data_IF_910297282891
#
_entry.id   IF_910297282891
#
_cell.length_a   1.000
_cell.length_b   1.000
_cell.length_c   1.000
_cell.angle_alpha   90.00
_cell.angle_beta   90.00
_cell.angle_gamma   90.00
#
_symmetry.space_group_name_H-M   'P 1'
#
loop_
_entity.id
_entity.type
_entity.pdbx_description
1 polymer ?
#
# COMPACT_ATOMS: atom_id res chain seq x y z
N UNK A 1 -84.24 -2.91 29.56
CA UNK A 1 -84.48 -3.75 28.38
C UNK A 1 -83.53 -3.26 27.36
N UNK A 2 -82.36 -3.91 27.16
CA UNK A 2 -81.36 -4.38 26.37
C UNK A 2 -80.52 -5.24 26.63
N UNK A 3 -80.17 -6.03 25.81
CA UNK A 3 -79.51 -7.29 26.37
C UNK A 3 -79.22 -8.25 25.35
N UNK A 4 -78.68 -8.61 24.38
CA UNK A 4 -77.53 -10.04 24.29
C UNK A 4 -78.17 -10.70 23.88
N UNK A 5 -77.15 -11.53 22.89
CA UNK A 5 -77.26 -12.92 23.00
C UNK A 5 -77.57 -13.34 21.22
N UNK A 6 -77.28 -14.54 20.39
CA UNK A 6 -76.18 -15.36 20.65
C UNK A 6 -75.62 -16.28 19.34
N UNK A 7 -74.63 -16.26 19.12
CA UNK A 7 -73.99 -17.39 18.20
C UNK A 7 -74.99 -18.90 17.47
N UNK A 8 -74.35 -19.32 16.73
CA UNK A 8 -73.26 -20.09 16.54
C UNK A 8 -73.05 -20.94 15.03
N UNK A 9 -71.48 -20.89 14.52
CA UNK A 9 -70.81 -21.76 13.31
C UNK A 9 -69.33 -21.46 13.46
N UNK A 10 -68.63 -22.66 13.80
CA UNK A 10 -67.75 -23.34 13.92
C UNK A 10 -67.47 -23.32 12.40
N UNK A 11 -65.73 -24.02 13.20
CA UNK A 11 -64.42 -25.08 12.28
C UNK A 11 -63.29 -24.24 12.68
N UNK A 12 -62.32 -25.44 13.07
CA UNK A 12 -61.01 -25.50 13.71
C UNK A 12 -60.24 -25.23 12.46
N UNK A 13 -58.93 -24.52 13.19
CA UNK A 13 -57.76 -24.75 12.37
C UNK A 13 -56.92 -24.71 14.05
N UNK A 14 -55.71 -25.73 14.55
CA UNK A 14 -55.12 -26.03 14.94
C UNK A 14 -53.88 -25.05 15.12
N UNK A 15 -53.34 -24.27 16.10
CA UNK A 15 -52.35 -23.64 16.58
C UNK A 15 -51.24 -24.27 17.23
N UNK A 16 -50.52 -25.06 17.15
CA UNK A 16 -49.18 -25.87 17.35
C UNK A 16 -48.72 -24.49 18.70
N UNK A 17 -48.62 -25.00 19.75
CA UNK A 17 -47.89 -24.27 20.49
C UNK A 17 -46.34 -24.78 20.44
N UNK A 18 -45.55 -23.74 19.70
CA UNK A 18 -44.25 -24.52 19.76
C UNK A 18 -43.54 -23.62 20.24
N UNK A 19 -43.40 -23.35 21.78
CA UNK A 19 -42.58 -22.43 22.15
C UNK A 19 -41.18 -22.44 21.77
N UNK A 20 -40.77 -20.93 21.00
CA UNK A 20 -39.64 -20.69 20.66
C UNK A 20 -38.11 -20.58 21.58
N UNK A 21 -37.29 -21.94 21.27
CA UNK A 21 -35.98 -22.52 21.59
C UNK A 21 -35.40 -21.69 20.71
N UNK A 22 -35.28 -20.39 21.15
CA UNK A 22 -34.59 -19.65 20.25
C UNK A 22 -32.97 -19.69 20.80
N UNK A 23 -32.52 -20.96 21.00
CA UNK A 23 -30.99 -20.97 21.26
C UNK A 23 -30.17 -20.08 20.47
N UNK A 24 -29.37 -18.90 21.26
CA UNK A 24 -28.23 -18.64 21.22
C UNK A 24 -27.18 -19.64 20.78
N UNK A 25 -27.03 -19.62 19.45
CA UNK A 25 -26.19 -19.97 18.59
C UNK A 25 -24.44 -19.39 18.94
N UNK A 26 -24.31 -19.68 19.96
CA UNK A 26 -22.38 -18.91 20.30
C UNK A 26 -21.42 -19.67 19.29
N UNK A 27 -20.78 -18.77 18.91
CA UNK A 27 -20.32 -18.76 18.04
C UNK A 27 -19.41 -20.73 18.87
N UNK A 28 -19.55 -21.57 17.53
CA UNK A 28 -18.25 -22.51 18.11
C UNK A 28 -17.07 -21.98 18.21
N UNK A 29 -16.86 -23.24 19.87
CA UNK A 29 -15.32 -22.94 20.45
C UNK A 29 -14.49 -23.10 19.35
N UNK A 30 -13.01 -22.58 19.33
CA UNK A 30 -12.14 -22.55 18.65
C UNK A 30 -11.56 -24.19 19.16
N UNK A 31 -10.86 -24.48 17.94
CA UNK A 31 -10.19 -25.62 17.83
C UNK A 31 -9.16 -26.04 18.66
N UNK A 32 -9.35 -26.99 19.28
CA UNK A 32 -7.84 -27.34 20.52
C UNK A 32 -6.90 -27.01 19.68
N UNK A 33 -6.58 -26.95 18.75
CA UNK A 33 -5.62 -27.41 17.54
C UNK A 33 -5.08 -25.81 17.91
N UNK A 34 -6.10 -25.37 16.85
CA UNK A 34 -5.86 -23.86 16.56
C UNK A 34 -5.51 -22.89 17.90
N UNK A 35 -5.91 -22.85 18.92
CA UNK A 35 -5.52 -22.35 19.76
C UNK A 35 -4.27 -22.60 20.53
N UNK A 36 -4.14 -23.90 20.37
CA UNK A 36 -2.81 -24.46 20.86
C UNK A 36 -1.29 -23.61 20.07
N UNK A 37 -1.94 -23.83 18.36
CA UNK A 37 -0.74 -23.04 17.27
C UNK A 37 -1.02 -21.57 17.61
N UNK A 38 -1.87 -20.96 17.87
CA UNK A 38 -2.13 -19.27 18.31
C UNK A 38 -1.58 -18.99 19.48
N UNK A 39 -0.92 -20.11 20.53
CA UNK A 39 -0.17 -19.75 21.52
C UNK A 39 1.37 -19.84 21.42
N UNK A 40 1.59 -20.52 20.68
CA UNK A 40 3.14 -20.68 20.21
C UNK A 40 3.33 -19.24 19.58
N UNK A 41 2.51 -18.81 18.50
CA UNK A 41 2.79 -17.53 17.67
C UNK A 41 2.52 -16.14 18.74
N UNK A 42 1.70 -16.13 19.71
CA UNK A 42 1.51 -15.20 20.56
C UNK A 42 2.92 -14.93 21.49
N UNK A 43 3.64 -15.97 21.93
CA UNK A 43 4.68 -16.00 22.43
C UNK A 43 6.00 -15.58 21.66
N UNK A 44 6.25 -16.37 20.38
CA UNK A 44 6.88 -15.61 19.33
C UNK A 44 6.89 -14.50 19.18
N UNK A 45 5.37 -13.55 19.19
CA UNK A 45 5.23 -12.02 18.86
C UNK A 45 5.70 -11.47 20.21
N UNK A 46 5.80 -11.95 21.46
CA UNK A 46 5.90 -11.07 22.50
C UNK A 46 7.86 -11.36 22.68
N UNK A 47 7.89 -12.32 22.08
CA UNK A 47 9.72 -12.18 21.86
C UNK A 47 10.24 -11.50 21.48
N UNK A 48 9.96 -11.51 19.63
CA UNK A 48 10.02 -10.25 19.08
C UNK A 48 10.13 -8.99 19.67
N UNK A 49 8.96 -8.83 19.96
CA UNK A 49 8.30 -7.27 20.53
C UNK A 49 9.28 -6.76 22.03
N UNK A 50 9.85 -7.82 22.74
CA UNK A 50 10.54 -7.81 23.89
C UNK A 50 12.09 -7.69 23.54
N UNK A 51 12.53 -7.79 22.76
CA UNK A 51 13.57 -8.31 22.21
C UNK A 51 14.07 -9.38 22.92
N UNK A 52 13.71 -10.47 23.13
CA UNK A 52 13.96 -11.91 24.13
C UNK A 52 14.43 -12.76 23.08
N UNK A 53 15.54 -12.72 22.75
CA UNK A 53 16.59 -13.49 22.06
C UNK A 53 15.92 -15.57 22.39
N UNK A 54 16.11 -15.85 24.02
CA UNK A 54 15.93 -16.84 24.17
C UNK A 54 15.05 -17.63 24.07
N UNK A 55 13.44 -16.29 24.29
CA UNK A 55 11.72 -16.93 24.25
C UNK A 55 11.90 -17.03 23.17
N UNK A 56 11.99 -16.45 21.98
CA UNK A 56 12.35 -16.74 20.56
C UNK A 56 12.34 -17.89 19.69
N UNK A 57 13.72 -18.26 20.27
CA UNK A 57 13.93 -19.77 19.73
C UNK A 57 13.59 -20.44 20.33
N UNK A 58 12.92 -20.51 21.88
CA UNK A 58 12.24 -21.26 22.14
C UNK A 58 10.89 -21.95 21.71
N UNK A 59 10.50 -21.06 20.67
CA UNK A 59 9.52 -20.97 20.01
C UNK A 59 9.12 -22.09 18.61
N UNK A 60 10.90 -22.21 18.24
CA UNK A 60 10.85 -22.74 17.07
C UNK A 60 11.57 -24.25 17.36
N UNK A 61 11.81 -25.01 16.18
CA UNK A 61 11.96 -26.32 15.90
C UNK A 61 13.35 -26.35 16.13
N UNK A 62 14.18 -28.05 16.57
CA UNK A 62 15.51 -27.20 17.15
C UNK A 62 15.92 -28.50 16.03
N UNK A 63 17.40 -28.47 15.52
CA UNK A 63 17.97 -29.63 15.25
C UNK A 63 17.65 -30.15 13.44
N UNK A 64 17.58 -31.22 13.59
CA UNK A 64 16.96 -31.90 12.22
C UNK A 64 15.20 -32.06 11.77
N UNK A 65 14.76 -31.37 12.98
CA UNK A 65 13.28 -31.05 12.73
C UNK A 65 13.18 -29.67 11.99
N UNK A 66 14.23 -29.12 11.97
CA UNK A 66 14.13 -27.67 10.96
C UNK A 66 14.28 -28.42 9.63
N UNK A 67 12.86 -28.31 9.04
CA UNK A 67 13.06 -28.29 7.30
C UNK A 67 13.84 -27.93 6.75
N UNK A 68 14.16 -28.63 5.69
CA UNK A 68 15.07 -27.86 4.53
C UNK A 68 14.71 -26.33 3.92
N UNK A 69 13.82 -25.81 4.14
CA UNK A 69 13.56 -24.37 3.77
C UNK A 69 13.77 -23.26 4.83
N UNK A 70 13.62 -22.18 4.24
CA UNK A 70 14.22 -20.48 4.98
C UNK A 70 14.06 -20.93 6.73
N UNK A 71 14.94 -21.85 7.60
CA UNK A 71 14.07 -21.71 9.18
C UNK A 71 13.96 -20.41 9.89
N UNK A 72 12.35 -20.18 9.91
CA UNK A 72 11.90 -18.67 10.07
C UNK A 72 12.42 -18.75 12.03
N UNK A 73 12.72 -19.76 12.44
CA UNK A 73 13.03 -20.02 14.07
C UNK A 73 14.57 -19.97 14.33
N UNK A 74 15.32 -19.17 13.83
CA UNK A 74 16.45 -19.15 13.38
C UNK A 74 17.20 -17.59 14.04
N UNK A 75 18.19 -17.58 15.12
CA UNK A 75 18.73 -16.41 15.50
C UNK A 75 19.11 -15.32 14.70
N UNK A 76 19.31 -15.73 12.68
CA UNK A 76 19.66 -14.84 12.29
C UNK A 76 18.80 -14.18 11.63
N UNK A 77 16.90 -14.56 11.66
CA UNK A 77 16.24 -13.97 11.92
C UNK A 77 15.22 -12.72 12.59
N UNK A 78 15.51 -13.26 14.16
CA UNK A 78 15.59 -12.93 15.20
C UNK A 78 16.92 -11.36 14.99
N UNK A 79 17.63 -11.51 14.91
CA UNK A 79 19.03 -10.46 14.60
C UNK A 79 18.60 -9.64 13.47
N UNK A 80 17.73 -9.99 12.76
CA UNK A 80 17.28 -9.15 11.40
C UNK A 80 16.32 -7.75 11.75
N UNK A 81 15.06 -8.92 12.61
CA UNK A 81 13.91 -7.87 13.10
C UNK A 81 14.56 -7.33 14.01
N UNK A 82 15.51 -7.36 14.43
CA UNK A 82 16.07 -6.11 15.97
C UNK A 82 16.34 -5.38 15.53
N UNK A 83 16.90 -4.78 13.93
CA UNK A 83 17.11 -3.70 13.29
C UNK A 83 16.03 -2.95 12.97
N UNK A 84 14.52 -3.53 13.02
CA UNK A 84 13.60 -2.93 12.99
C UNK A 84 12.90 -2.40 14.46
N UNK A 85 12.38 -1.00 14.31
CA UNK A 85 11.76 -0.31 15.46
C UNK A 85 10.17 -0.49 15.29
N UNK A 86 10.07 -2.24 15.84
CA UNK A 86 8.90 -2.35 16.07
C UNK A 86 7.92 -2.26 16.95
N UNK A 87 6.55 -1.05 17.16
CA UNK A 87 6.12 -0.70 18.02
C UNK A 87 4.70 -1.77 18.17
N UNK A 88 4.27 -2.57 17.11
CA UNK A 88 3.12 -3.71 17.67
C UNK A 88 4.01 -5.22 16.45
N UNK A 89 3.50 -6.20 16.87
CA UNK A 89 3.94 -7.54 16.04
C UNK A 89 2.32 -8.67 16.93
N UNK A 90 1.92 -8.92 15.62
CA UNK A 90 0.98 -10.41 15.90
C UNK A 90 0.78 -10.81 15.00
N UNK A 91 0.42 -12.07 15.02
CA UNK A 91 -0.08 -13.21 13.95
C UNK A 91 -1.75 -13.17 14.70
N UNK A 92 -2.41 -13.68 13.67
CA UNK A 92 -3.81 -14.11 13.83
C UNK A 92 -4.01 -15.37 12.64
N UNK A 93 -4.45 -17.01 13.71
CA UNK A 93 -4.22 -18.27 12.76
C UNK A 93 -5.58 -17.70 12.12
N UNK A 94 -5.33 -18.25 11.34
CA UNK A 94 -7.26 -18.52 10.00
C UNK A 94 -7.36 -19.85 10.12
N UNK A 95 -6.53 -20.90 9.59
CA UNK A 95 -6.83 -22.01 9.51
C UNK A 95 -5.53 -23.36 10.26
N UNK A 96 -5.39 -24.13 10.97
CA UNK A 96 -4.82 -25.17 11.12
C UNK A 96 -5.12 -26.36 10.24
N UNK A 97 -4.06 -27.53 9.79
CA UNK A 97 -4.63 -28.61 9.40
C UNK A 97 -3.02 -29.85 9.41
N UNK A 98 -3.73 -30.46 10.86
CA UNK A 98 -2.79 -31.31 11.55
C UNK A 98 -2.52 -32.96 10.48
N UNK A 99 -0.95 -33.28 10.79
CA UNK A 99 -1.25 -34.67 10.03
C UNK A 99 0.25 -34.98 11.52
N UNK A 100 -0.77 -36.10 12.49
CA UNK A 100 0.59 -36.53 13.30
C UNK A 100 0.82 -35.51 13.78
N UNK A 101 2.30 -35.55 14.04
CA UNK A 101 3.35 -34.57 14.72
C UNK A 101 3.66 -33.65 14.23
N UNK A 102 2.59 -32.92 13.11
CA UNK A 102 3.39 -32.23 11.90
C UNK A 102 1.86 -31.08 11.72
N UNK A 103 2.20 -29.93 11.18
CA UNK A 103 0.81 -29.00 11.27
C UNK A 103 1.20 -27.93 10.32
N UNK A 104 0.42 -27.83 9.00
CA UNK A 104 0.49 -26.86 8.54
C UNK A 104 -0.52 -25.62 8.84
N UNK A 105 -0.21 -24.50 8.79
CA UNK A 105 -1.37 -23.47 9.69
C UNK A 105 -1.11 -22.08 8.39
N UNK A 106 -2.32 -21.48 8.37
CA UNK A 106 -2.55 -20.16 7.25
C UNK A 106 -2.63 -19.09 8.75
N UNK A 107 -1.77 -17.92 8.90
CA UNK A 107 -2.21 -16.74 9.91
C UNK A 107 -1.55 -15.52 8.98
N UNK A 108 -2.37 -14.77 9.48
CA UNK A 108 -1.91 -13.09 9.26
C UNK A 108 -1.30 -12.43 10.30
N UNK A 109 0.28 -12.27 9.53
CA UNK A 109 0.92 -11.03 10.25
C UNK A 109 0.58 -9.92 10.43
N UNK A 110 0.63 -8.93 11.56
CA UNK A 110 0.46 -7.77 11.71
C UNK A 110 1.52 -7.07 12.73
N UNK A 111 2.02 -6.26 11.97
CA UNK A 111 3.36 -5.02 12.46
C UNK A 111 2.94 -4.15 12.14
N UNK A 112 3.81 -3.02 13.43
CA UNK A 112 4.10 -1.51 13.17
C UNK A 112 5.16 -1.28 13.69
N UNK A 113 5.62 -0.43 12.24
CA UNK A 113 6.68 0.76 12.97
C UNK A 113 6.36 1.98 13.66
N UNK A 114 6.80 2.17 14.83
CA UNK A 114 7.30 2.85 16.12
C UNK A 114 7.20 4.15 15.30
N UNK A 115 6.59 4.99 15.47
CA UNK A 115 6.13 6.64 15.07
C UNK A 115 5.83 7.07 13.38
N UNK A 116 5.50 6.22 12.70
CA UNK A 116 5.47 5.83 11.13
C UNK A 116 3.86 4.99 11.11
N UNK A 117 3.79 4.61 11.35
CA UNK A 117 2.36 3.40 11.42
C UNK A 117 1.30 3.44 11.70
N UNK A 118 0.43 4.25 11.71
CA UNK A 118 -0.99 4.55 12.38
C UNK A 118 -2.20 2.97 12.01
N UNK A 119 -1.84 2.28 11.02
CA UNK A 119 -2.56 1.16 10.90
C UNK A 119 -1.39 0.00 11.03
N UNK A 120 -1.76 -1.33 11.25
CA UNK A 120 -0.86 -2.30 10.95
C UNK A 120 -0.53 -2.39 9.89
N UNK A 121 0.85 -2.85 8.72
CA UNK A 121 0.93 -3.84 7.95
C UNK A 121 0.62 -4.89 8.06
N UNK A 122 -0.71 -5.68 7.24
CA UNK A 122 -0.86 -7.21 7.17
C UNK A 122 0.21 -7.80 6.09
N UNK A 123 0.64 -8.86 6.57
CA UNK A 123 0.82 -9.92 5.59
C UNK A 123 0.40 -11.37 5.55
N UNK A 124 0.06 -11.88 5.11
CA UNK A 124 -0.42 -13.65 5.16
C UNK A 124 0.92 -14.46 5.05
N UNK A 125 0.52 -15.84 5.60
CA UNK A 125 1.97 -16.24 6.40
C UNK A 125 1.30 -18.08 5.92
N UNK A 126 2.25 -18.33 5.78
CA UNK A 126 2.26 -20.26 5.67
C UNK A 126 3.27 -20.57 6.67
N UNK A 127 2.68 -20.80 7.43
CA UNK A 127 3.41 -21.64 8.77
C UNK A 127 3.65 -23.27 8.41
N UNK A 128 4.63 -23.86 8.98
CA UNK A 128 4.77 -25.88 9.07
C UNK A 128 5.29 -25.28 10.81
N UNK A 129 4.49 -26.21 11.47
CA UNK A 129 4.81 -26.69 12.70
C UNK A 129 5.34 -28.01 12.70
N UNK A 130 5.96 -28.24 13.84
CA UNK A 130 6.19 -29.91 14.22
C UNK A 130 6.15 -30.23 16.56
N UNK A 131 5.77 -30.97 16.39
CA UNK A 131 5.22 -31.40 17.65
C UNK A 131 6.23 -32.19 18.15
N UNK A 132 6.70 -31.59 19.08
CA UNK A 132 7.91 -32.37 20.40
C UNK A 132 7.22 -32.58 21.81
N UNK A 133 7.26 -33.55 22.22
CA UNK A 133 7.09 -33.61 23.75
C UNK A 133 5.72 -33.22 24.24
N UNK A 134 4.54 -33.36 23.14
CA UNK A 134 3.02 -32.60 23.33
C UNK A 134 2.92 -31.03 22.77
N UNK A 135 4.29 -30.11 22.66
CA UNK A 135 4.01 -28.65 22.35
C UNK A 135 4.40 -28.67 20.74
N UNK A 136 3.99 -27.92 20.46
CA UNK A 136 4.11 -27.44 18.81
C UNK A 136 5.37 -26.05 18.80
N UNK A 137 5.83 -26.20 17.64
CA UNK A 137 7.32 -25.35 17.24
C UNK A 137 7.68 -25.41 15.80
N UNK A 138 7.26 -23.83 15.65
CA UNK A 138 7.64 -23.28 14.69
C UNK A 138 9.11 -23.70 13.64
N UNK A 139 8.78 -24.57 12.26
CA UNK A 139 10.03 -24.93 11.28
C UNK A 139 9.76 -24.18 10.29
N UNK A 140 9.02 -23.57 9.95
CA UNK A 140 8.83 -22.06 8.82
C UNK A 140 8.01 -21.69 8.77
N UNK A 141 8.25 -20.34 8.41
CA UNK A 141 7.11 -19.01 8.22
C UNK A 141 7.37 -18.12 6.82
N UNK A 142 6.57 -18.65 6.24
CA UNK A 142 6.64 -18.11 4.60
C UNK A 142 5.57 -17.61 4.29
N UNK A 143 5.64 -16.50 3.22
CA UNK A 143 4.77 -15.34 2.76
C UNK A 143 3.45 -16.45 2.07
N UNK A 144 2.52 -16.14 2.40
CA UNK A 144 1.25 -17.25 1.55
C UNK A 144 1.12 -16.21 0.43
N UNK A 145 0.24 -17.02 -0.37
CA UNK A 145 -0.45 -16.69 -1.62
C UNK A 145 0.31 -15.45 -2.59
N UNK A 146 0.35 -14.25 -2.81
CA UNK A 146 0.47 -13.55 -3.11
C UNK A 146 1.04 -12.38 -2.19
N UNK A 147 1.21 -12.70 -0.92
CA UNK A 147 2.15 -11.97 -0.06
C UNK A 147 3.20 -11.68 -0.18
N UNK A 148 4.13 -10.32 -0.56
CA UNK A 148 5.08 -10.19 -0.78
C UNK A 148 6.08 -10.61 0.70
N UNK A 149 7.04 -10.97 0.48
CA UNK A 149 8.14 -11.26 1.49
C UNK A 149 8.37 -9.96 2.47
N UNK A 150 8.86 -10.24 3.79
CA UNK A 150 9.37 -9.00 4.08
C UNK A 150 10.78 -8.55 3.81
N UNK A 151 10.76 -7.66 4.47
CA UNK A 151 12.13 -6.72 4.28
C UNK A 151 13.41 -7.63 5.30
N UNK A 152 13.57 -7.65 6.37
CA UNK A 152 14.10 -8.64 6.96
C UNK A 152 14.37 -10.16 6.43
N UNK A 153 13.42 -10.57 5.59
CA UNK A 153 13.45 -12.26 5.35
C UNK A 153 14.38 -11.96 4.10
N UNK A 154 14.81 -10.81 3.45
CA UNK A 154 15.60 -10.68 2.42
C UNK A 154 17.38 -10.46 3.07
N UNK A 155 17.59 -10.21 4.09
CA UNK A 155 18.95 -10.79 4.88
C UNK A 155 18.94 -9.76 5.71
N UNK A 156 20.31 -9.11 6.24
CA UNK A 156 20.81 -7.95 7.35
C UNK A 156 19.70 -6.78 7.13
N UNK A 157 19.41 -6.17 8.08
CA UNK A 157 18.26 -5.19 7.55
C UNK A 157 19.93 -4.31 8.24
N UNK A 158 20.07 -3.02 7.74
CA UNK A 158 20.56 -1.72 8.28
C UNK A 158 19.24 -0.48 8.05
N UNK A 159 19.34 0.05 9.70
CA UNK A 159 18.23 1.31 9.54
C UNK A 159 18.94 2.44 9.37
N UNK A 160 18.57 3.41 8.72
CA UNK A 160 18.98 5.12 8.94
C UNK A 160 17.62 5.44 9.39
N UNK A 161 17.37 6.16 10.48
CA UNK A 161 16.66 7.36 10.67
C UNK A 161 16.86 8.86 9.96
N UNK A 162 15.88 9.43 9.75
CA UNK A 162 16.07 10.91 8.71
C UNK A 162 14.89 11.76 10.11
N UNK A 163 14.73 12.58 9.62
CA UNK A 163 14.05 13.87 10.40
C UNK A 163 12.58 13.22 10.37
N UNK A 164 12.39 13.48 9.15
CA UNK A 164 11.20 12.73 8.19
C UNK A 164 11.12 11.06 7.98
N UNK A 165 11.83 10.67 8.02
CA UNK A 165 12.00 9.49 6.99
C UNK A 165 12.75 8.31 7.86
N UNK A 166 12.12 6.94 7.81
CA UNK A 166 12.83 5.59 7.94
C UNK A 166 13.13 4.97 6.76
N UNK A 167 14.69 4.82 6.42
CA UNK A 167 14.81 3.75 5.48
C UNK A 167 15.51 2.60 6.02
N UNK A 168 15.19 1.58 5.44
CA UNK A 168 15.44 0.57 5.38
C UNK A 168 15.94 -0.19 4.53
N UNK A 169 17.40 -0.59 4.98
CA UNK A 169 17.66 -1.49 3.58
C UNK A 169 18.27 -2.46 3.78
N UNK A 170 18.47 -3.69 2.64
CA UNK A 170 19.21 -4.73 2.86
C UNK A 170 20.20 -5.02 1.99
N UNK A 171 21.25 -5.44 1.81
CA UNK A 171 22.65 -5.27 0.88
C UNK A 171 22.95 -4.00 0.52
N UNK A 172 22.38 -3.04 1.01
CA UNK A 172 22.96 -1.85 0.77
C UNK A 172 24.21 -1.03 1.83
N UNK A 173 25.34 -0.53 1.32
CA UNK A 173 25.87 0.46 2.13
C UNK A 173 25.25 1.41 2.89
N UNK A 174 25.34 1.39 4.08
CA UNK A 174 24.42 2.81 4.74
C UNK A 174 24.94 4.17 4.36
N UNK A 175 25.87 4.37 3.50
CA UNK A 175 26.01 5.88 2.69
C UNK A 175 24.92 5.90 1.90
N UNK A 176 24.59 4.64 1.07
CA UNK A 176 23.78 4.83 -0.03
C UNK A 176 21.98 5.17 0.79
N UNK A 177 21.93 4.33 1.91
CA UNK A 177 21.00 4.73 2.62
C UNK A 177 21.02 5.99 3.41
N UNK A 178 21.46 6.63 3.73
CA UNK A 178 21.38 8.26 4.24
C UNK A 178 21.15 9.08 2.80
N UNK A 179 21.54 8.70 1.42
CA UNK A 179 21.14 9.60 0.58
C UNK A 179 19.51 8.97 0.15
N UNK A 180 19.41 8.10 0.50
CA UNK A 180 17.18 7.91 0.09
C UNK A 180 16.82 8.71 1.57
N UNK A 181 17.63 8.70 2.46
CA UNK A 181 16.66 9.57 3.96
C UNK A 181 16.89 11.41 3.67
N UNK A 182 18.13 11.63 2.95
CA UNK A 182 18.08 12.81 2.92
C UNK A 182 16.97 13.60 1.80
N UNK A 183 17.10 12.32 0.83
CA UNK A 183 15.95 12.88 -0.20
C UNK A 183 14.59 12.78 0.32
N UNK A 184 14.16 12.04 1.38
CA UNK A 184 12.69 11.97 2.02
C UNK A 184 12.30 13.02 2.59
N UNK A 185 13.48 13.29 3.79
CA UNK A 185 14.06 14.60 4.57
C UNK A 185 13.48 15.29 3.46
N UNK A 186 13.86 15.68 2.39
CA UNK A 186 13.36 16.93 1.44
C UNK A 186 12.01 16.72 0.74
N UNK A 187 11.53 15.45 0.71
CA UNK A 187 10.14 15.39 -0.29
C UNK A 187 9.28 16.07 0.94
N UNK A 188 9.42 15.33 2.17
CA UNK A 188 8.23 15.35 3.14
C UNK A 188 7.75 16.90 3.50
N UNK A 189 8.54 17.54 3.31
CA UNK A 189 8.16 19.12 3.29
C UNK A 189 7.35 19.52 2.55
N UNK A 190 8.20 19.46 0.93
CA UNK A 190 7.48 20.04 -0.11
C UNK A 190 6.00 19.44 -0.59
N UNK A 191 5.77 18.18 -0.18
CA UNK A 191 4.52 17.46 0.03
C UNK A 191 3.77 18.45 0.55
N UNK A 192 3.99 18.08 1.84
CA UNK A 192 3.44 18.96 3.23
C UNK A 192 2.76 20.46 2.73
N UNK A 193 3.95 21.32 1.86
CA UNK A 193 3.63 22.37 1.56
C UNK A 193 2.50 22.27 0.10
N UNK A 194 2.38 21.33 -0.58
CA UNK A 194 1.68 21.20 -1.69
C UNK A 194 0.74 20.97 -1.41
N UNK A 195 0.05 19.82 -0.36
CA UNK A 195 -1.17 19.33 0.17
C UNK A 195 -1.40 19.36 1.01
N UNK A 196 -1.13 20.31 2.35
CA UNK A 196 -1.44 19.91 3.61
C UNK A 196 -0.86 19.43 4.20
N UNK A 197 -1.00 19.41 5.98
CA UNK A 197 -0.55 18.91 7.04
C UNK A 197 -1.49 18.18 7.28
N UNK A 198 -2.64 17.15 6.68
CA UNK A 198 -3.62 16.01 7.19
C UNK A 198 -2.76 14.99 6.80
N UNK A 199 -1.64 14.31 7.11
CA UNK A 199 -1.62 13.25 6.72
C UNK A 199 -0.09 13.12 7.63
N UNK A 200 0.60 11.68 8.25
CA UNK A 200 1.80 11.49 9.40
C UNK A 200 2.39 12.71 9.15
N UNK A 201 3.03 13.02 7.88
CA UNK A 201 4.37 14.00 7.56
C UNK A 201 5.63 12.64 8.00
N UNK A 202 5.71 11.93 7.62
CA UNK A 202 6.80 10.68 7.74
C UNK A 202 6.42 9.65 6.92
N UNK A 203 7.09 9.24 6.21
CA UNK A 203 7.53 8.02 5.34
C UNK A 203 8.88 7.03 5.89
N UNK A 204 8.20 5.60 5.64
CA UNK A 204 9.21 4.62 5.12
C UNK A 204 9.74 4.23 3.85
N UNK A 205 10.76 4.13 3.80
CA UNK A 205 11.52 3.94 2.62
C UNK A 205 12.17 2.22 3.11
N UNK A 206 11.66 1.19 1.97
CA UNK A 206 12.22 0.19 1.67
C UNK A 206 13.64 -0.05 0.89
N UNK A 207 14.46 -0.15 0.72
CA UNK A 207 15.64 -0.39 -0.02
C UNK A 207 16.16 -1.82 -0.26
N UNK A 208 15.69 -2.41 -1.00
CA UNK A 208 16.35 -4.02 -1.13
C UNK A 208 17.25 -3.69 -1.64
N UNK A 209 17.99 -5.32 -2.16
CA UNK A 209 19.53 -5.76 -2.72
C UNK A 209 19.56 -5.13 -4.47
N UNK A 210 18.18 -5.60 -4.99
CA UNK A 210 18.26 -5.53 -6.24
C UNK A 210 16.72 -5.17 -6.54
N UNK A 211 16.75 -5.15 -8.11
CA UNK A 211 15.10 -5.25 -8.92
C UNK A 211 14.27 -6.54 -8.00
N UNK A 212 15.19 -7.72 -8.01
CA UNK A 212 14.25 -9.38 -7.55
C UNK A 212 13.88 -9.06 -6.30
N UNK A 213 14.36 -8.25 -5.70
CA UNK A 213 14.52 -8.30 -4.09
C UNK A 213 12.71 -6.90 -3.65
N UNK A 214 13.00 -5.62 -4.92
CA UNK A 214 11.76 -4.84 -4.92
C UNK A 214 10.79 -6.05 -5.17
N UNK A 215 10.68 -6.71 -6.38
CA UNK A 215 9.57 -8.09 -6.78
C UNK A 215 9.14 -8.64 -5.82
N UNK A 216 10.34 -9.11 -4.86
CA UNK A 216 10.03 -10.13 -3.83
C UNK A 216 9.42 -9.45 -2.76
N UNK A 217 9.19 -7.93 -1.89
CA UNK A 217 8.58 -6.66 -1.75
C UNK A 217 7.25 -7.14 -1.87
N UNK A 218 7.20 -6.36 -3.59
CA UNK A 218 5.87 -6.30 -4.05
C UNK A 218 4.73 -7.46 -4.41
N UNK A 219 5.49 -8.74 -3.88
CA UNK A 219 4.41 -10.30 -4.35
C UNK A 219 4.58 -10.19 -5.48
N UNK A 220 5.32 -9.57 -6.40
CA UNK A 220 5.29 -9.93 -8.18
C UNK A 220 6.48 -10.00 -8.67
N UNK A 221 6.26 -10.02 -10.15
CA UNK A 221 7.56 -10.52 -11.14
C UNK A 221 8.19 -9.11 -11.03
N UNK A 222 9.39 -9.93 -11.51
CA UNK A 222 10.57 -9.06 -11.44
C UNK A 222 10.38 -7.91 -13.06
N UNK A 223 9.85 -8.59 -14.02
CA UNK A 223 9.89 -8.26 -14.90
C UNK A 223 8.76 -6.92 -15.46
N UNK A 224 7.32 -6.63 -14.01
CA UNK A 224 6.71 -5.77 -13.82
C UNK A 224 6.91 -4.58 -13.40
N UNK A 225 8.40 -4.36 -13.29
CA UNK A 225 9.14 -2.92 -12.10
C UNK A 225 10.05 -2.83 -13.00
N UNK A 226 10.47 -3.49 -14.10
CA UNK A 226 11.55 -2.87 -14.95
C UNK A 226 11.45 -1.91 -15.01
N UNK A 227 12.17 -0.53 -14.97
CA UNK A 227 12.47 0.50 -15.38
C UNK A 227 11.64 1.76 -14.52
N UNK A 228 10.82 0.94 -13.54
CA UNK A 228 10.23 1.72 -12.67
C UNK A 228 11.33 2.11 -11.27
N UNK A 229 11.53 3.57 -10.77
CA UNK A 229 12.19 3.59 -9.96
C UNK A 229 12.27 3.08 -8.52
N UNK A 230 10.93 3.56 -8.24
CA UNK A 230 9.65 3.24 -7.02
C UNK A 230 8.73 3.24 -7.38
N UNK A 231 7.96 2.47 -5.66
CA UNK A 231 6.82 2.41 -5.99
C UNK A 231 5.85 2.57 -4.66
N UNK A 232 4.95 3.25 -4.22
CA UNK A 232 4.22 3.28 -2.59
C UNK A 232 3.53 2.28 -2.62
N UNK A 233 3.59 1.03 -1.40
CA UNK A 233 2.57 -0.31 -1.71
C UNK A 233 1.45 0.00 -1.68
N UNK A 234 1.01 0.94 -0.90
CA UNK A 234 -0.68 1.05 -0.55
C UNK A 234 -1.47 1.10 -1.99
N UNK A 235 -0.86 1.36 -3.13
CA UNK A 235 -1.68 1.25 -4.23
C UNK A 235 -1.84 0.21 -5.69
N UNK A 236 -1.34 -0.87 -4.90
CA UNK A 236 -1.20 -2.45 -5.33
C UNK A 236 -2.08 -3.10 -4.90
N UNK A 237 -2.93 -2.56 -3.62
CA UNK A 237 -4.48 -3.70 -3.26
C UNK A 237 -4.35 -3.77 -1.57
N UNK A 238 -3.85 -2.72 -0.67
CA UNK A 238 -4.38 -2.68 0.13
C UNK A 238 -5.61 -2.03 0.82
N UNK A 239 -6.98 -3.09 1.54
CA UNK A 239 -7.76 -2.56 1.97
C UNK A 239 -8.40 -1.51 2.96
N UNK A 240 -7.39 -1.09 3.25
CA UNK A 240 -7.32 -0.39 4.46
C UNK A 240 -7.31 1.81 3.71
N UNK A 241 -8.71 2.08 4.62
CA UNK A 241 -8.54 3.47 4.12
C UNK A 241 -7.21 4.91 4.53
N UNK A 242 -6.08 3.64 5.32
CA UNK A 242 -5.12 4.68 5.93
C UNK A 242 -4.02 2.78 6.03
N UNK A 243 -3.52 2.42 5.00
CA UNK A 243 -2.64 1.59 5.07
C UNK A 243 -1.24 1.90 5.41
N UNK A 244 -0.64 1.34 5.86
CA UNK A 244 0.89 1.37 6.52
C UNK A 244 1.85 1.58 5.19
N UNK A 245 1.69 2.75 4.81
CA UNK A 245 2.24 2.56 2.92
C UNK A 245 4.15 2.54 3.32
N UNK A 246 4.42 2.11 1.89
CA UNK A 246 6.07 1.55 2.45
C UNK A 246 6.41 2.51 0.38
N UNK A 247 7.26 3.08 0.53
CA UNK A 247 8.16 3.49 -0.71
C UNK A 247 9.38 2.47 -0.81
N UNK A 248 9.28 1.57 -1.64
CA UNK A 248 10.02 0.75 -2.21
C UNK A 248 10.86 0.86 -3.36
N UNK A 249 11.92 1.22 -2.98
CA UNK A 249 13.05 1.15 -4.50
C UNK A 249 13.62 0.37 -5.38
N UNK A 250 13.53 0.81 -6.35
CA UNK A 250 14.75 -0.24 -7.29
C UNK A 250 15.84 0.25 -7.48
N UNK A 251 16.93 -0.17 -6.52
CA UNK A 251 17.98 0.43 -6.61
C UNK A 251 18.53 0.85 -8.17
N UNK A 252 18.38 -0.12 -8.78
CA UNK A 252 18.80 -0.29 -9.86
C UNK A 252 18.86 0.94 -11.01
N UNK A 253 17.24 0.94 -11.05
CA UNK A 253 16.59 2.24 -11.93
C UNK A 253 16.68 3.66 -11.03
N UNK A 254 17.34 3.71 -9.90
CA UNK A 254 17.36 4.82 -9.47
C UNK A 254 18.61 5.54 -9.38
N UNK A 255 19.63 4.94 -10.02
CA UNK A 255 21.17 4.74 -9.87
C UNK A 255 21.23 5.67 -11.44
N UNK A 256 20.11 5.72 -12.59
CA UNK A 256 20.23 6.33 -13.55
C UNK A 256 20.03 7.72 -13.30
N UNK A 257 18.59 8.26 -12.17
CA UNK A 257 17.74 9.52 -12.36
C UNK A 257 18.89 10.40 -12.19
N UNK A 258 20.07 9.84 -11.95
CA UNK A 258 20.59 11.33 -11.27
C UNK A 258 20.17 12.21 -9.88
N UNK A 259 20.77 13.76 -9.48
CA UNK A 259 19.96 14.05 -8.29
C UNK A 259 18.60 14.67 -8.47
N UNK A 260 18.15 15.31 -9.35
CA UNK A 260 16.96 15.94 -9.39
C UNK A 260 15.87 14.18 -9.67
N UNK A 261 16.14 13.85 -10.75
CA UNK A 261 15.05 13.02 -10.81
C UNK A 261 15.06 11.92 -9.46
N UNK A 262 16.44 11.42 -9.40
CA UNK A 262 16.37 11.00 -7.69
C UNK A 262 14.80 11.76 -6.95
N UNK A 263 15.22 13.36 -6.43
CA UNK A 263 14.53 14.37 -6.12
C UNK A 263 12.96 13.90 -6.35
N UNK A 264 12.95 14.11 -7.27
CA UNK A 264 11.55 14.32 -8.27
C UNK A 264 10.54 12.79 -8.34
N UNK A 265 11.44 11.54 -8.37
CA UNK A 265 10.96 10.22 -8.02
C UNK A 265 10.61 9.67 -6.52
N UNK A 266 10.96 10.18 -5.29
CA UNK A 266 10.91 10.37 -3.87
C UNK A 266 9.59 11.38 -3.64
N UNK A 267 9.40 12.47 -4.30
CA UNK A 267 8.88 13.66 -3.64
C UNK A 267 7.64 12.61 -4.15
N UNK A 268 7.36 12.41 -5.53
CA UNK A 268 6.24 11.94 -6.01
C UNK A 268 6.26 10.69 -5.33
N UNK A 269 6.65 9.77 -5.13
CA UNK A 269 6.03 9.00 -4.21
C UNK A 269 5.72 8.97 -2.43
N UNK A 270 6.03 10.21 -2.24
CA UNK A 270 5.76 10.92 -0.73
C UNK A 270 4.27 11.34 -1.35
N UNK A 271 4.28 11.61 -2.35
CA UNK A 271 2.66 12.54 -2.47
C UNK A 271 2.06 11.76 -2.75
N UNK A 272 1.72 10.27 -3.13
CA UNK A 272 0.94 8.77 -2.73
C UNK A 272 0.57 8.56 -1.26
N UNK A 273 1.47 8.10 -0.68
CA UNK A 273 1.33 8.30 1.16
C UNK A 273 0.66 9.36 1.25
N UNK A 274 0.76 10.91 1.09
CA UNK A 274 0.21 11.93 1.96
C UNK A 274 -1.54 12.06 1.01
N UNK A 275 -2.27 11.61 -0.07
CA UNK A 275 -3.06 11.55 -0.70
C UNK A 275 -3.67 10.38 -0.62
N UNK A 276 -3.05 9.41 0.35
CA UNK A 276 -4.12 8.14 0.76
C UNK A 276 -5.71 7.76 0.69
N UNK A 277 -5.11 8.51 2.07
CA UNK A 277 -6.53 8.85 2.72
C UNK A 277 -8.16 9.46 1.78
N UNK A 278 -7.52 9.71 0.76
CA UNK A 278 -8.13 11.13 -0.44
C UNK A 278 -8.23 10.48 -1.56
N UNK A 279 -7.53 9.10 -1.76
CA UNK A 279 -8.03 8.43 -3.41
C UNK A 279 -8.49 7.07 -2.86
N UNK A 280 -9.46 6.68 -4.03
CA UNK A 280 -10.42 5.79 -3.73
C UNK A 280 -10.53 5.39 -5.86
N UNK A 281 -10.83 3.79 -6.19
CA UNK A 281 -11.31 3.56 -6.89
C UNK A 281 -11.80 4.55 -7.60
N UNK A 282 -12.32 5.92 -7.81
CA UNK A 282 -12.64 6.67 -8.19
C UNK A 282 -12.01 7.71 -8.71
N UNK A 283 -10.68 7.92 -8.22
CA UNK A 283 -9.46 8.90 -8.56
C UNK A 283 -8.86 7.96 -10.64
N UNK A 284 -9.00 8.98 -11.35
CA UNK A 284 -8.51 8.20 -12.37
C UNK A 284 -7.13 8.62 -11.92
N UNK A 285 -6.28 7.37 -13.04
CA UNK A 285 -4.58 7.56 -13.23
C UNK A 285 -4.04 8.84 -13.63
N UNK A 286 -4.50 9.44 -14.27
CA UNK A 286 -4.03 10.75 -14.82
C UNK A 286 -4.39 12.00 -13.95
N UNK A 287 -5.14 11.96 -12.78
CA UNK A 287 -4.94 12.81 -11.97
C UNK A 287 -4.06 12.25 -10.96
N UNK A 288 -4.00 11.20 -10.26
CA UNK A 288 -3.38 10.50 -9.46
C UNK A 288 -1.62 10.95 -9.34
N UNK A 289 -1.24 10.04 -10.70
CA UNK A 289 -0.10 10.48 -11.26
C UNK A 289 0.39 11.38 -11.41
N UNK A 290 -0.54 12.48 -12.19
CA UNK A 290 -0.36 13.94 -12.66
C UNK A 290 -0.16 14.81 -11.28
N UNK A 291 -1.25 14.91 -10.70
CA UNK A 291 -0.81 15.42 -9.50
C UNK A 291 0.56 14.92 -8.49
N UNK A 292 0.76 13.76 -8.40
CA UNK A 292 2.07 13.40 -7.72
C UNK A 292 3.57 13.68 -8.53
N UNK A 293 3.33 13.67 -9.84
CA UNK A 293 4.35 14.70 -10.73
C UNK A 293 4.38 16.39 -10.46
N UNK A 294 3.34 16.94 -10.58
CA UNK A 294 3.11 17.95 -10.35
C UNK A 294 3.86 18.49 -8.92
N UNK A 295 3.02 18.08 -8.15
CA UNK A 295 4.24 18.36 -6.28
C UNK A 295 5.70 18.02 -6.70
N UNK A 296 6.21 16.91 -7.23
CA UNK A 296 7.33 16.19 -7.73
C UNK A 296 8.40 17.25 -8.43
N UNK A 297 7.88 18.30 -9.40
CA UNK A 297 8.38 18.99 -10.10
C UNK A 297 7.84 20.34 -9.27
N UNK A 298 7.26 20.84 -8.76
CA UNK A 298 6.47 21.91 -8.29
C UNK A 298 7.95 22.91 -7.75
N UNK A 299 9.00 22.83 -7.53
CA UNK A 299 10.13 23.42 -6.93
C UNK A 299 11.28 22.91 -7.57
N UNK A 300 11.20 22.18 -8.56
CA UNK A 300 12.62 22.07 -9.53
C UNK A 300 12.66 23.13 -10.09
N UNK A 301 12.67 23.73 -10.66
CA UNK A 301 12.99 24.68 -11.45
C UNK A 301 12.52 24.73 -13.08
N UNK A 302 12.13 23.63 -13.01
CA UNK A 302 12.27 22.86 -14.39
C UNK A 302 11.01 23.70 -15.53
N UNK A 303 11.30 24.14 -16.56
CA UNK A 303 10.07 24.51 -17.82
C UNK A 303 9.24 23.30 -17.82
N UNK A 304 7.85 23.66 -18.26
CA UNK A 304 7.02 22.70 -19.06
C UNK A 304 7.80 21.70 -20.17
N UNK A 305 8.35 22.46 -20.85
CA UNK A 305 9.25 21.58 -22.15
C UNK A 305 10.03 20.66 -21.72
N UNK A 306 10.56 21.09 -20.29
CA UNK A 306 12.00 20.20 -19.57
C UNK A 306 11.30 18.51 -19.23
N UNK A 307 10.19 19.13 -18.39
CA UNK A 307 9.19 17.95 -17.90
C UNK A 307 8.16 17.39 -18.74
N UNK A 308 7.76 17.54 -19.82
CA UNK A 308 6.67 17.21 -20.94
C UNK A 308 7.30 17.23 -22.50
N UNK A 309 8.57 16.70 -22.52
CA UNK A 309 9.51 17.06 -23.60
C UNK A 309 8.44 16.12 -25.03
N UNK A 310 7.81 14.61 -24.51
CA UNK A 310 7.51 13.79 -25.87
C UNK A 310 6.08 14.48 -25.87
N UNK A 311 5.34 14.90 -25.58
CA UNK A 311 4.18 15.72 -25.38
C UNK A 311 4.56 17.15 -26.01
N UNK A 312 5.29 17.68 -25.39
CA UNK A 312 6.04 19.03 -26.27
C UNK A 312 6.09 18.58 -27.94
N UNK A 313 7.41 17.66 -28.52
CA UNK A 313 7.48 16.53 -29.51
C UNK A 313 6.12 16.97 -30.10
N UNK A 314 5.08 16.23 -29.76
CA UNK A 314 3.63 16.00 -30.12
C UNK A 314 3.20 17.00 -30.71
N UNK A 315 2.70 17.84 -29.57
CA UNK A 315 2.32 19.71 -29.58
C UNK A 315 2.99 20.37 -30.91
N UNK A 316 4.89 20.50 -31.34
CA UNK A 316 5.32 20.91 -32.61
C UNK A 316 5.00 20.15 -33.84
N UNK A 317 4.22 18.75 -33.86
CA UNK A 317 4.08 18.49 -34.67
C UNK A 317 2.56 18.69 -35.41
N UNK A 318 1.92 19.19 -34.35
CA UNK A 318 0.59 19.31 -34.82
C UNK A 318 -0.59 18.64 -34.27
N UNK A 319 0.01 17.26 -33.18
CA UNK A 319 -0.45 16.41 -33.23
C UNK A 319 -1.14 16.57 -31.59
N UNK A 320 -2.17 17.28 -30.93
CA UNK A 320 -2.67 17.61 -30.01
C UNK A 320 -3.67 16.77 -29.09
N UNK A 321 -3.60 16.40 -28.19
CA UNK A 321 -4.32 15.16 -27.81
C UNK A 321 -5.79 15.66 -27.99
N UNK A 322 -6.64 15.06 -27.97
CA UNK A 322 -7.91 14.99 -28.06
C UNK A 322 -8.65 14.65 -26.69
N UNK A 323 -8.34 14.37 -25.81
CA UNK A 323 -9.19 13.52 -24.62
C UNK A 323 -7.77 13.01 -23.42
N UNK A 324 -8.21 13.27 -22.44
CA UNK A 324 -6.87 13.12 -21.00
C UNK A 324 -6.45 11.72 -21.31
N UNK A 325 -5.22 11.16 -20.81
CA UNK A 325 -4.75 9.90 -20.54
C UNK A 325 -5.79 8.89 -19.94
N UNK A 326 -6.41 7.64 -20.16
CA UNK A 326 -7.36 7.05 -19.98
C UNK A 326 -5.95 5.96 -18.95
N UNK A 327 -6.73 5.25 -18.18
CA UNK A 327 -5.98 4.23 -16.94
C UNK A 327 -5.00 3.39 -17.75
N UNK A 328 -5.80 2.94 -18.75
CA UNK A 328 -4.69 1.90 -19.57
C UNK A 328 -3.59 2.53 -20.14
N UNK A 329 -3.54 3.33 -20.86
CA UNK A 329 -2.29 4.33 -21.19
C UNK A 329 -1.00 4.27 -19.78
N UNK A 330 -1.56 4.48 -18.92
CA UNK A 330 -0.54 4.01 -17.67
C UNK A 330 -0.05 2.72 -17.81
N UNK A 331 -0.48 1.54 -18.27
CA UNK A 331 0.40 0.54 -18.16
C UNK A 331 1.94 -0.09 -18.57
N UNK A 332 2.83 -0.22 -17.80
CA UNK A 332 3.99 -0.59 -17.69
C UNK A 332 4.45 -1.55 -18.91
N UNK A 333 3.51 -2.49 -18.89
CA UNK A 333 3.99 -3.56 -20.02
C UNK A 333 3.37 -3.09 -21.76
N UNK A 334 3.37 -1.61 -21.55
CA UNK A 334 2.69 -1.17 -22.83
C UNK A 334 4.14 -0.45 -23.27
N UNK A 335 3.61 0.42 -24.40
CA UNK A 335 4.56 1.39 -25.05
C UNK A 335 5.43 2.33 -24.07
N UNK A 336 6.83 2.47 -23.93
CA UNK A 336 7.38 3.55 -23.67
C UNK A 336 6.79 5.39 -23.71
N UNK A 337 7.06 5.07 -24.96
CA UNK A 337 6.50 6.28 -25.43
C UNK A 337 5.57 6.91 -25.45
N UNK A 338 4.07 5.85 -25.18
CA UNK A 338 2.83 6.23 -24.78
C UNK A 338 2.63 6.53 -23.25
N UNK A 339 3.01 5.82 -22.55
CA UNK A 339 3.60 5.79 -21.47
C UNK A 339 4.43 7.41 -20.89
N UNK A 340 5.24 7.87 -21.30
CA UNK A 340 5.52 8.89 -21.28
C UNK A 340 4.37 10.21 -21.26
N UNK A 341 3.71 9.69 -22.73
CA UNK A 341 3.09 11.15 -23.17
C UNK A 341 1.34 10.77 -22.03
N UNK A 342 1.02 9.77 -21.29
CA UNK A 342 0.13 9.62 -20.47
C UNK A 342 0.87 9.96 -19.11
N UNK A 343 1.68 10.23 -18.63
CA UNK A 343 2.58 11.11 -17.26
C UNK A 343 2.41 12.49 -17.79
N UNK A 344 2.89 13.32 -18.52
CA UNK A 344 3.29 14.20 -18.70
C UNK A 344 1.36 14.93 -19.54
N UNK A 345 0.99 14.13 -19.67
CA UNK A 345 -0.81 14.59 -20.31
C UNK A 345 -1.64 14.99 -18.62
N UNK A 346 -1.24 13.66 -17.70
CA UNK A 346 -1.59 14.24 -16.61
C UNK A 346 -0.84 15.39 -15.67
N UNK A 347 0.13 15.38 -15.64
CA UNK A 347 0.90 16.38 -14.76
C UNK A 347 0.82 17.82 -16.12
N UNK A 348 0.48 18.00 -16.88
CA UNK A 348 0.08 19.14 -17.44
C UNK A 348 -1.06 19.44 -17.42
N UNK A 349 -2.09 19.09 -17.29
CA UNK A 349 -3.85 18.56 -16.81
C UNK A 349 -4.00 19.35 -15.26
N UNK A 350 -2.75 18.51 -14.35
CA UNK A 350 -2.24 19.31 -13.12
C UNK A 350 -2.38 20.70 -13.41
N UNK A 351 -0.79 20.65 -13.60
CA UNK A 351 -0.19 22.72 -14.25
C UNK A 351 -1.08 22.79 -14.07
N UNK A 352 -1.86 22.43 -15.06
CA UNK A 352 -3.59 23.97 -15.61
C UNK A 352 -4.24 24.20 -14.68
N UNK A 353 -4.54 23.18 -14.00
CA UNK A 353 -5.62 23.42 -12.80
C UNK A 353 -5.24 24.51 -11.73
N UNK A 354 -3.79 24.00 -11.30
CA UNK A 354 -2.85 25.23 -10.50
C UNK A 354 -2.77 26.09 -10.97
N UNK A 355 -2.05 26.51 -12.21
CA UNK A 355 -2.04 28.06 -13.20
C UNK A 355 -3.39 28.64 -12.86
N UNK A 356 -4.47 28.56 -13.20
CA UNK A 356 -5.98 29.04 -13.54
C UNK A 356 -6.48 29.13 -12.39
N UNK A 357 -6.66 28.15 -11.51
CA UNK A 357 -7.59 27.90 -10.11
C UNK A 357 -6.63 27.98 -9.13
N UNK A 358 -5.53 27.90 -9.10
CA UNK A 358 -4.53 27.89 -7.97
C UNK A 358 -4.62 26.49 -7.25
N UNK A 359 -3.66 26.23 -6.59
CA UNK A 359 -3.56 24.76 -6.21
C UNK A 359 -4.35 24.39 -4.73
N UNK A 360 -4.61 25.36 -4.30
CA UNK A 360 -5.95 24.85 -3.67
C UNK A 360 -7.08 23.92 -4.02
N UNK A 361 -7.71 25.04 -5.31
CA UNK A 361 -8.18 23.96 -6.07
C UNK A 361 -7.98 22.84 -6.87
N UNK A 362 -6.53 23.02 -7.15
CA UNK A 362 -5.87 21.46 -7.50
C UNK A 362 -6.58 20.61 -6.01
N UNK A 363 -6.42 20.70 -5.17
CA UNK A 363 -6.14 19.66 -3.93
C UNK A 363 -7.99 19.92 -3.75
N UNK A 364 -8.63 20.91 -3.88
CA UNK A 364 -10.29 20.18 -4.00
C UNK A 364 -10.09 19.63 -4.79
N UNK A 365 -9.93 19.75 -5.78
CA UNK A 365 -10.26 18.97 -7.23
C UNK A 365 -9.84 17.12 -6.35
N UNK A 366 -8.76 16.98 -6.57
CA UNK A 366 -8.16 15.28 -6.30
C UNK A 366 -9.13 15.17 -4.98
N UNK A 367 -9.39 15.71 -4.01
CA UNK A 367 -10.23 15.16 -3.00
C UNK A 367 -11.39 14.90 -2.96
N UNK A 368 -12.66 15.68 -4.26
CA UNK A 368 -13.64 15.66 -4.28
C UNK A 368 -13.94 14.29 -5.76
N UNK A 369 -12.71 14.50 -5.91
CA UNK A 369 -12.95 13.19 -7.21
C UNK A 369 -12.53 11.99 -6.15
N UNK A 370 -11.76 11.73 -5.13
CA UNK A 370 -11.40 10.70 -4.19
C UNK A 370 -12.47 10.36 -3.26
N UNK A 371 -13.30 11.29 -3.23
CA UNK A 371 -14.65 11.20 -1.98
C UNK A 371 -15.44 10.31 -2.58
N UNK A 372 -15.96 9.81 -3.85
CA UNK A 372 -16.32 9.14 -4.68
C UNK A 372 -16.37 8.09 -4.73
N UNK A 373 -17.39 7.25 -4.59
CA UNK A 373 -17.66 5.82 -3.99
C UNK A 373 -17.19 4.73 -5.50
N UNK A 374 -17.13 5.26 -6.96
CA UNK A 374 -17.22 4.70 -8.30
C UNK A 374 -16.27 5.86 -9.26
N UNK A 375 -16.06 5.41 -9.94
CA UNK A 375 -15.16 6.30 -11.28
C UNK A 375 -16.48 7.11 -11.50
N UNK A 376 -17.25 6.42 -12.39
CA UNK A 376 -18.77 7.22 -13.61
C UNK A 376 -18.93 8.39 -12.64
N UNK A 377 -18.83 9.77 -12.84
CA UNK A 377 -19.66 10.77 -12.93
C UNK A 377 -18.67 11.34 -12.15
N UNK A 378 -17.49 10.80 -11.03
CA UNK A 378 -17.03 11.85 -9.90
C UNK A 378 -16.09 12.51 -11.03
N UNK A 379 -15.20 12.75 -11.69
CA UNK A 379 -15.00 13.68 -12.82
C UNK A 379 -15.34 14.93 -12.63
N UNK A 380 -16.34 14.70 -13.71
CA UNK A 380 -17.49 15.30 -14.34
C UNK A 380 -18.34 16.47 -13.20
N UNK A 381 -18.59 15.61 -11.77
CA UNK A 381 -19.07 16.84 -10.74
C UNK A 381 -18.20 17.40 -10.32
N UNK A 382 -16.78 16.92 -9.77
CA UNK A 382 -15.97 17.53 -9.05
C UNK A 382 -15.01 18.90 -10.27
N UNK A 383 -15.35 18.73 -11.54
CA UNK A 383 -14.90 19.72 -12.83
C UNK A 383 -16.29 20.88 -12.81
N UNK A 384 -17.36 20.76 -12.39
CA UNK A 384 -18.26 21.31 -12.07
C UNK A 384 -18.70 21.76 -10.85
N UNK A 385 -18.23 20.81 -9.57
CA UNK A 385 -18.10 21.68 -8.35
C UNK A 385 -17.26 22.20 -7.91
N UNK A 386 -15.93 22.33 -8.26
CA UNK A 386 -14.65 22.54 -7.74
C UNK A 386 -14.17 23.59 -8.52
N UNK A 387 -14.40 23.06 -9.87
CA UNK A 387 -13.87 24.43 -11.02
C UNK A 387 -14.97 25.23 -11.95
N UNK A 388 -16.00 25.35 -12.04
CA UNK A 388 -17.18 25.82 -12.27
C UNK A 388 -17.10 25.31 -14.18
N UNK A 389 -16.29 24.16 -14.69
CA UNK A 389 -16.52 23.57 -15.73
C UNK A 389 -16.87 22.13 -16.14
N UNK A 390 -16.92 21.92 -17.16
CA UNK A 390 -17.60 20.50 -18.19
C UNK A 390 -16.43 20.40 -18.68
N UNK A 391 -16.27 18.34 -18.81
CA UNK A 391 -15.33 17.51 -19.28
C UNK A 391 -14.99 18.52 -20.80
N UNK A 392 -16.12 18.68 -21.39
CA UNK A 392 -16.01 19.10 -22.34
C UNK A 392 -14.96 20.85 -22.88
N UNK A 393 -15.69 21.24 -21.62
CA UNK A 393 -14.83 22.92 -22.06
C UNK A 393 -13.47 22.68 -21.19
N UNK A 394 -13.11 21.44 -20.15
CA UNK A 394 -11.89 21.41 -19.37
C UNK A 394 -10.64 20.88 -20.57
N UNK A 395 -11.43 19.64 -21.01
CA UNK A 395 -10.40 19.21 -22.39
C UNK A 395 -10.11 20.54 -23.47
N UNK A 396 -10.72 21.21 -23.69
CA UNK A 396 -10.72 22.01 -24.79
C UNK A 396 -9.52 23.40 -24.49
N UNK A 397 -10.07 23.75 -23.25
CA UNK A 397 -8.99 24.74 -22.30
C UNK A 397 -8.06 23.80 -22.30
N UNK A 398 -7.63 22.48 -21.83
CA UNK A 398 -6.33 21.80 -21.74
C UNK A 398 -5.47 21.78 -23.23
N UNK A 399 -6.12 21.27 -24.06
CA UNK A 399 -5.79 21.20 -25.10
C UNK A 399 -4.98 22.75 -26.03
N UNK A 400 -5.70 23.95 -25.53
CA UNK A 400 -4.99 25.20 -25.92
C UNK A 400 -3.89 25.57 -25.17
N UNK A 401 -4.22 25.20 -23.28
CA UNK A 401 -2.77 25.50 -22.99
C UNK A 401 -1.37 24.56 -23.39
N UNK A 402 -1.80 22.93 -23.51
CA UNK A 402 -0.72 22.74 -24.11
C UNK A 402 -0.16 23.75 -25.79
N UNK A 403 -0.55 23.79 -26.48
CA UNK A 403 -0.61 24.97 -27.62
C UNK A 403 0.67 26.14 -26.70
N UNK A 404 -0.26 26.80 -25.84
CA UNK A 404 0.74 27.92 -25.42
C UNK A 404 1.71 27.37 -24.57
N UNK A 405 1.88 26.27 -23.85
CA UNK A 405 3.09 26.21 -22.70
C UNK A 405 3.96 25.02 -23.27
N UNK A 406 3.63 24.33 -24.23
CA UNK A 406 4.71 23.18 -25.11
C UNK A 406 4.57 23.66 -26.49
N UNK A 407 4.56 24.71 -27.08
CA UNK A 407 4.86 25.15 -28.59
C UNK A 407 6.12 25.93 -28.51
#
# INVERSE_FOLDING_TARGET
MAGRGRVPGVVAVCVLLLSGLTGCAGRPAPDPQTVAVQQVLDRRATAVLKGDRSAFLATGAQGADAGAGRSAAGAAEFDRLRAVPLAAWSYRVTAVHRTGDRAGAEAELRYRIEGYDRAPVTADRTLRLTRTAGHWYVSSDEPAGKSGRQLWEQGTVEAVHGAHSLVLGVGQPKGALRTFAALADRAVPTVTAAWGADWPGRVVVLVPKSLEGMAGLLGAQASAYRGIAAVTTGETGGTGRTPADRIVVNPDAYRLLGDLGGQVVLTHETTHVATRAHTTPATPLWLSEGYADWVGYRDSGRTPLQVAPELGRSVAQGQIPAALPKDADFAFAGDAGKLALAYEGGWTACLMIADRWGEARLNAFYRAVGAHRRRAGAVEDALRTVLGTTPQDFTRQWGAYLKTRLS
#
